data_IF_137783817777
#
_entry.id   IF_137783817777
#
_cell.length_a   1.000
_cell.length_b   1.000
_cell.length_c   1.000
_cell.angle_alpha   90.00
_cell.angle_beta   90.00
_cell.angle_gamma   90.00
#
_symmetry.space_group_name_H-M   'P 1'
#
loop_
_entity.id
_entity.type
_entity.pdbx_description
1 polymer ?
#
# COMPACT_ATOMS: atom_id res chain seq x y z
N UNK A 1 10.04 -1.80 -16.16
CA UNK A 1 10.19 -0.52 -15.30
C UNK A 1 9.15 -0.49 -13.80
N UNK A 2 9.61 -1.15 -12.82
CA UNK A 2 8.67 -1.35 -11.72
C UNK A 2 9.13 0.18 -10.53
N UNK A 3 10.06 1.01 -11.27
CA UNK A 3 10.57 1.69 -10.12
C UNK A 3 9.30 3.13 -9.52
N UNK A 4 8.17 3.18 -10.49
CA UNK A 4 7.07 4.16 -10.52
C UNK A 4 6.10 3.56 -9.76
N UNK A 5 5.86 1.94 -9.54
CA UNK A 5 5.22 1.44 -8.73
C UNK A 5 6.19 1.41 -7.22
N UNK A 6 7.03 0.98 -7.01
CA UNK A 6 7.76 1.24 -5.57
C UNK A 6 8.00 2.21 -5.15
N UNK A 7 8.17 3.02 -6.11
CA UNK A 7 7.98 4.80 -5.68
C UNK A 7 6.55 5.41 -4.94
N UNK A 8 5.63 5.22 -5.81
CA UNK A 8 4.11 5.40 -5.71
C UNK A 8 3.70 4.66 -3.69
N UNK A 9 4.35 2.77 -3.83
CA UNK A 9 4.07 2.14 -2.73
C UNK A 9 4.83 2.77 -1.39
N UNK A 10 6.00 3.56 -1.29
CA UNK A 10 6.72 3.95 -0.79
C UNK A 10 5.99 5.38 0.34
N UNK A 11 5.39 6.18 -1.00
CA UNK A 11 4.45 7.09 -0.69
C UNK A 11 3.35 6.74 0.23
N UNK A 12 2.73 5.89 -0.08
CA UNK A 12 1.21 5.29 0.47
C UNK A 12 1.77 5.05 2.27
N UNK A 13 2.96 4.23 2.16
CA UNK A 13 3.21 3.48 3.44
C UNK A 13 3.77 5.10 4.35
N UNK A 14 4.85 5.90 3.81
CA UNK A 14 4.95 7.26 4.18
C UNK A 14 3.52 7.55 5.18
N UNK A 15 2.63 7.70 4.75
CA UNK A 15 1.49 8.78 4.58
C UNK A 15 0.69 8.04 6.13
N UNK A 16 0.93 6.63 5.84
CA UNK A 16 0.12 5.28 6.78
C UNK A 16 0.82 5.65 8.07
N UNK A 17 2.35 5.79 8.19
CA UNK A 17 3.46 5.93 8.97
C UNK A 17 3.17 7.18 9.92
N UNK A 18 2.46 8.52 8.97
CA UNK A 18 2.76 9.54 9.36
C UNK A 18 1.37 10.11 9.69
N UNK A 19 0.61 9.16 9.63
CA UNK A 19 -0.59 9.36 10.37
C UNK A 19 -1.53 9.90 11.61
N UNK A 20 -1.62 11.16 12.41
CA UNK A 20 -1.51 11.43 13.27
C UNK A 20 -2.46 10.70 14.78
N UNK A 21 -3.70 10.24 13.97
CA UNK A 21 -4.41 9.49 14.71
C UNK A 21 -4.59 8.20 14.10
N UNK A 22 -5.56 7.32 14.96
CA UNK A 22 -5.67 5.94 14.04
C UNK A 22 -6.84 6.01 13.15
N UNK A 23 -8.29 6.77 13.24
CA UNK A 23 -8.68 7.38 12.65
C UNK A 23 -8.53 7.68 10.67
N UNK A 24 -7.53 8.71 11.00
CA UNK A 24 -6.42 9.06 9.64
C UNK A 24 -5.85 7.78 9.53
N UNK A 25 -5.00 7.27 10.23
CA UNK A 25 -4.65 5.93 9.75
C UNK A 25 -4.91 4.56 9.20
N UNK A 26 -6.11 4.64 9.77
CA UNK A 26 -7.35 3.56 9.45
C UNK A 26 -7.46 3.84 7.39
N UNK A 27 -7.60 5.39 7.39
CA UNK A 27 -8.15 6.02 6.03
C UNK A 27 -6.82 6.14 5.10
N UNK A 28 -5.58 6.04 5.71
CA UNK A 28 -4.88 6.03 5.17
C UNK A 28 -4.11 4.77 4.51
N UNK A 29 -4.46 3.53 5.62
CA UNK A 29 -4.86 2.37 4.61
C UNK A 29 -5.73 1.92 3.67
N UNK A 30 -6.99 2.48 3.98
CA UNK A 30 -7.63 2.21 3.29
C UNK A 30 -7.33 2.49 1.52
N UNK A 31 -7.06 3.60 1.59
CA UNK A 31 -6.36 4.05 0.71
C UNK A 31 -4.76 3.48 -0.42
N UNK A 32 -4.36 3.24 0.75
CA UNK A 32 -2.99 2.53 -0.04
C UNK A 32 -3.79 1.31 -0.68
N UNK A 33 -4.77 0.39 0.05
CA UNK A 33 -5.32 -1.03 -0.69
C UNK A 33 -5.99 -0.60 -1.34
N UNK A 34 -6.69 0.64 -1.82
CA UNK A 34 -7.35 0.84 -3.37
C UNK A 34 -6.09 0.85 -4.08
N UNK A 35 -5.15 2.04 -4.16
CA UNK A 35 -4.12 1.86 -5.22
C UNK A 35 -3.20 0.90 -5.55
N UNK A 36 -2.91 0.05 -4.27
CA UNK A 36 -2.03 -1.27 -4.35
C UNK A 36 -2.94 -2.13 -5.93
N UNK A 37 -4.19 -2.27 -5.31
CA UNK A 37 -5.17 -2.84 -6.14
C UNK A 37 -5.07 -2.39 -7.48
N UNK A 38 -5.64 -1.32 -7.66
CA UNK A 38 -5.24 -0.44 -8.73
C UNK A 38 -4.02 -1.04 -9.74
N UNK A 39 -2.68 -1.04 -8.72
CA UNK A 39 -1.32 -1.09 -9.80
C UNK A 39 -1.30 -2.24 -9.93
N UNK A 40 -2.09 -3.32 -9.41
CA UNK A 40 -2.05 -4.87 -9.73
C UNK A 40 -2.37 -5.20 -10.99
N UNK A 41 -3.69 -4.52 -11.21
CA UNK A 41 -4.61 -4.37 -12.34
C UNK A 41 -3.65 -4.10 -13.72
N UNK A 42 -2.88 -2.64 -13.34
CA UNK A 42 -2.60 -1.98 -14.38
C UNK A 42 -1.06 -2.97 -15.06
N UNK A 43 -0.45 -3.66 -13.97
CA UNK A 43 0.40 -4.39 -14.26
C UNK A 43 0.67 -5.81 -15.09
N UNK A 44 -0.84 -6.09 -14.55
CA UNK A 44 -1.46 -7.41 -15.08
C UNK A 44 -1.78 -7.57 -16.80
N UNK A 45 -2.38 -5.95 -17.08
CA UNK A 45 -2.60 -5.50 -18.08
C UNK A 45 -1.68 -4.97 -19.05
N UNK A 46 -0.73 -4.27 -18.46
CA UNK A 46 0.91 -4.15 -19.08
C UNK A 46 1.48 -5.34 -19.78
N UNK A 47 1.62 -6.15 -18.78
CA UNK A 47 2.11 -7.60 -19.20
C UNK A 47 1.12 -8.82 -20.08
N UNK A 48 0.14 -8.42 -20.38
CA UNK A 48 -1.06 -9.19 -20.87
C UNK A 48 -1.34 -10.38 -20.10
N UNK A 49 -1.30 -9.95 -18.88
CA UNK A 49 -1.71 -11.26 -17.67
C UNK A 49 -3.17 -11.07 -17.68
N UNK A 50 -3.92 -12.26 -16.81
CA UNK A 50 -5.15 -11.92 -16.40
C UNK A 50 -5.26 -10.70 -15.15
N UNK A 51 -6.71 -10.61 -14.77
CA UNK A 51 -6.02 -9.14 -13.75
C UNK A 51 -6.28 -10.31 -12.70
N UNK A 52 -5.46 -9.84 -11.65
CA UNK A 52 -5.48 -10.83 -10.58
C UNK A 52 -4.30 -11.39 -10.58
N UNK A 53 -3.59 -11.68 -11.31
CA UNK A 53 -2.01 -12.08 -11.57
C UNK A 53 -0.75 -12.27 -10.51
N UNK A 54 -0.89 -10.44 -10.49
CA UNK A 54 0.06 -9.72 -9.63
C UNK A 54 0.09 -9.77 -8.53
N UNK A 55 0.45 -9.82 -7.56
CA UNK A 55 0.26 -10.20 -6.13
C UNK A 55 0.69 -8.97 -5.55
N UNK A 56 -0.43 -8.32 -4.49
CA UNK A 56 -0.13 -7.02 -4.58
C UNK A 56 -0.57 -7.26 -2.57
N UNK A 57 0.23 -6.37 -1.84
CA UNK A 57 -0.03 -6.29 -0.07
C UNK A 57 -2.07 -6.06 0.41
N UNK A 58 -2.30 -6.60 0.63
CA UNK A 58 -3.69 -6.75 1.16
C UNK A 58 -3.79 -6.14 2.78
N UNK A 59 -5.13 -5.19 3.12
CA UNK A 59 -5.12 -4.88 4.18
C UNK A 59 -4.27 -5.14 5.45
N UNK A 60 -4.66 -6.57 5.69
CA UNK A 60 -4.04 -6.82 6.55
C UNK A 60 -2.12 -7.25 6.85
N UNK A 61 -1.67 -7.40 5.74
CA UNK A 61 0.02 -7.32 5.81
C UNK A 61 -0.30 -5.79 5.77
N UNK A 62 -0.67 -4.78 5.21
CA UNK A 62 -0.17 -3.62 5.60
C UNK A 62 -0.11 -3.23 6.74
N UNK A 63 -1.51 -3.88 7.55
CA UNK A 63 -1.68 -3.49 9.20
C UNK A 63 -0.65 -3.96 9.88
N UNK A 64 0.08 -5.31 9.53
CA UNK A 64 1.16 -5.92 9.83
C UNK A 64 2.56 -5.20 9.92
N UNK A 65 2.68 -4.64 8.76
CA UNK A 65 3.72 -4.10 8.31
C UNK A 65 3.74 -2.84 9.27
N UNK A 66 2.42 -2.01 9.29
CA UNK A 66 2.47 -0.96 9.97
C UNK A 66 2.44 -0.83 11.55
N UNK A 67 2.35 -2.25 12.50
CA UNK A 67 2.14 -2.45 13.59
C UNK A 67 3.71 -2.63 13.68
N UNK A 68 5.06 -3.12 13.01
CA UNK A 68 6.17 -3.10 13.22
C UNK A 68 6.89 -2.25 13.14
N UNK A 69 6.29 -0.87 12.89
CA UNK A 69 7.04 0.69 12.65
C UNK A 69 6.75 1.34 14.00
N UNK A 70 7.95 1.31 14.59
CA UNK A 70 7.81 2.23 16.11
C UNK A 70 7.35 3.42 15.68
N UNK A 71 6.29 3.31 16.82
CA UNK A 71 5.76 4.87 16.60
C UNK A 71 6.88 5.51 17.55
N UNK A 72 7.77 6.55 17.70
CA UNK A 72 8.49 7.22 18.35
C UNK A 72 7.25 8.37 18.62
N UNK A 73 6.82 7.51 20.06
CA UNK A 73 6.09 8.68 21.01
C UNK A 73 5.57 7.77 22.13
N UNK A 74 5.92 7.27 23.13
CA UNK A 74 5.63 7.70 24.66
C UNK A 74 6.83 7.00 25.16
#
# INVERSE_FOLDING_TARGET
MIQGFGASMDTHLIRVINAPDRRERRRAVDDAVKRLRLYGVATDRILGLPDGSTVVLNRKQIEEMVALIPTNGS
#
